data_IF_923401785098
#
_entry.id   IF_923401785098
#
_cell.length_a   1.000
_cell.length_b   1.000
_cell.length_c   1.000
_cell.angle_alpha   90.00
_cell.angle_beta   90.00
_cell.angle_gamma   90.00
#
_symmetry.space_group_name_H-M   'P 1'
#
loop_
_entity.id
_entity.type
_entity.pdbx_description
1 polymer ?
#
# COMPACT_ATOMS: atom_id res chain seq x y z
N UNK A 1 -49.12 -1.52 -60.17
CA UNK A 1 -47.52 -1.85 -60.25
C UNK A 1 -47.38 -1.91 -58.46
N UNK A 2 -47.22 -3.63 -58.00
CA UNK A 2 -46.99 -3.48 -56.57
C UNK A 2 -45.32 -3.57 -56.36
N UNK A 3 -44.88 -2.77 -55.18
CA UNK A 3 -43.47 -2.60 -55.10
C UNK A 3 -43.02 -3.24 -53.68
N UNK A 4 -42.59 -4.87 -53.98
CA UNK A 4 -42.73 -5.01 -52.42
C UNK A 4 -40.99 -4.70 -51.95
N UNK A 5 -41.21 -4.10 -50.78
CA UNK A 5 -40.09 -4.06 -50.06
C UNK A 5 -39.42 -5.09 -49.70
N UNK A 6 -38.20 -5.30 -49.96
CA UNK A 6 -37.42 -6.34 -48.87
C UNK A 6 -37.07 -6.16 -47.65
N UNK A 7 -37.22 -6.52 -46.55
CA UNK A 7 -36.79 -6.35 -45.26
C UNK A 7 -34.82 -6.92 -45.23
N UNK A 8 -33.81 -5.73 -44.96
CA UNK A 8 -32.29 -6.44 -44.90
C UNK A 8 -32.17 -6.72 -43.14
N UNK A 9 -32.28 -8.05 -43.20
CA UNK A 9 -31.40 -8.61 -41.87
C UNK A 9 -30.35 -8.57 -41.74
N UNK A 10 -30.13 -7.59 -41.35
CA UNK A 10 -28.53 -7.21 -40.34
C UNK A 10 -28.26 -8.30 -39.54
N UNK A 11 -26.73 -9.54 -39.78
CA UNK A 11 -26.67 -10.49 -39.18
C UNK A 11 -25.31 -10.07 -38.29
N UNK A 12 -25.67 -9.71 -37.11
CA UNK A 12 -24.63 -9.35 -36.10
C UNK A 12 -23.33 -10.55 -36.49
N UNK A 13 -22.77 -10.12 -36.99
CA UNK A 13 -21.00 -11.65 -36.28
C UNK A 13 -20.76 -11.23 -35.18
N UNK A 14 -20.60 -12.41 -34.55
CA UNK A 14 -20.35 -12.40 -32.89
C UNK A 14 -18.78 -12.23 -33.43
N UNK A 15 -17.60 -10.97 -33.18
CA UNK A 15 -16.34 -10.76 -33.54
C UNK A 15 -15.42 -12.22 -32.66
N UNK A 16 -13.83 -12.38 -33.42
CA UNK A 16 -13.37 -13.63 -32.43
C UNK A 16 -13.36 -12.75 -31.28
N UNK A 17 -13.42 -13.30 -29.58
CA UNK A 17 -13.37 -13.53 -28.79
C UNK A 17 -11.32 -13.45 -28.73
N UNK A 18 -10.75 -12.75 -28.72
CA UNK A 18 -9.30 -13.00 -28.44
C UNK A 18 -9.35 -14.08 -27.57
N UNK A 19 -8.88 -15.70 -27.29
CA UNK A 19 -8.42 -16.48 -26.71
C UNK A 19 -7.30 -15.71 -25.34
N UNK A 20 -7.59 -15.33 -24.17
CA UNK A 20 -6.60 -15.39 -23.16
C UNK A 20 -5.64 -16.11 -23.76
N UNK A 21 -4.42 -15.10 -24.02
CA UNK A 21 -3.38 -16.02 -23.70
C UNK A 21 -2.91 -16.81 -22.30
N UNK A 22 -2.49 -18.35 -22.04
CA UNK A 22 -2.15 -18.73 -21.24
C UNK A 22 -0.87 -17.71 -19.88
N UNK A 23 -0.62 -18.07 -18.72
CA UNK A 23 0.12 -17.31 -18.07
C UNK A 23 1.26 -18.09 -18.07
N UNK A 24 2.25 -17.45 -18.01
CA UNK A 24 3.76 -17.92 -17.93
C UNK A 24 4.18 -18.32 -16.68
N UNK A 25 5.51 -19.24 -16.35
CA UNK A 25 5.73 -20.06 -15.32
C UNK A 25 5.56 -18.62 -14.10
N UNK A 26 6.54 -17.59 -14.08
CA UNK A 26 6.41 -16.20 -13.31
C UNK A 26 5.26 -15.99 -13.10
N UNK A 27 4.32 -15.70 -14.10
CA UNK A 27 3.09 -14.84 -14.16
C UNK A 27 2.16 -15.88 -12.49
N UNK A 28 2.01 -17.10 -13.36
CA UNK A 28 1.30 -18.20 -12.61
C UNK A 28 1.75 -18.16 -10.81
N UNK A 29 3.25 -17.85 -10.58
CA UNK A 29 3.74 -17.56 -9.15
C UNK A 29 3.63 -16.61 -8.98
N UNK A 30 3.32 -15.21 -9.28
CA UNK A 30 2.83 -14.12 -8.62
C UNK A 30 1.45 -14.38 -8.27
N UNK A 31 0.57 -15.04 -9.48
CA UNK A 31 -0.88 -15.05 -9.24
C UNK A 31 -1.36 -15.57 -7.36
N UNK A 32 -0.44 -16.52 -7.62
CA UNK A 32 -0.25 -17.65 -6.85
C UNK A 32 0.16 -17.16 -5.28
N UNK A 33 1.19 -15.99 -5.40
CA UNK A 33 1.20 -15.15 -4.09
C UNK A 33 0.06 -13.83 -3.89
N UNK A 34 -0.61 -13.69 -4.89
CA UNK A 34 -1.93 -12.56 -4.70
C UNK A 34 -3.03 -14.08 -3.56
N UNK A 35 -2.99 -14.92 -4.18
CA UNK A 35 -3.46 -15.70 -3.48
C UNK A 35 -3.58 -16.28 -2.20
N UNK A 36 -2.18 -16.39 -2.21
CA UNK A 36 -1.78 -16.74 -0.48
C UNK A 36 -2.11 -15.56 0.24
N UNK A 37 -1.59 -14.71 -0.23
CA UNK A 37 -1.97 -13.22 0.60
C UNK A 37 -3.31 -13.02 0.97
N UNK A 38 -4.44 -13.30 -0.26
CA UNK A 38 -5.92 -12.94 0.25
C UNK A 38 -6.11 -13.91 0.89
N UNK A 39 -5.88 -15.28 1.35
CA UNK A 39 -6.19 -16.22 2.15
C UNK A 39 -5.74 -15.47 3.60
N UNK A 40 -4.59 -15.30 3.37
CA UNK A 40 -4.03 -14.84 5.45
C UNK A 40 -4.44 -13.15 5.81
N UNK A 41 -5.19 -12.50 4.57
CA UNK A 41 -5.67 -11.27 4.63
C UNK A 41 -6.93 -11.38 5.50
N UNK A 42 -7.98 -12.67 4.60
CA UNK A 42 -8.93 -13.07 5.04
C UNK A 42 -9.33 -13.28 6.81
N UNK A 43 -7.64 -14.36 7.02
CA UNK A 43 -7.67 -14.85 8.63
C UNK A 43 -7.10 -13.64 9.25
N UNK A 44 -6.41 -12.91 9.24
CA UNK A 44 -6.01 -11.53 9.98
C UNK A 44 -7.31 -10.64 10.09
N UNK A 45 -8.17 -10.07 9.12
CA UNK A 45 -9.38 -9.36 9.30
C UNK A 45 -10.01 -10.61 10.26
N UNK A 46 -10.32 -11.71 10.07
CA UNK A 46 -11.02 -12.26 11.66
C UNK A 46 -10.81 -12.57 12.70
N UNK A 47 -9.06 -12.08 12.92
CA UNK A 47 -8.73 -12.07 14.07
C UNK A 47 -8.05 -13.55 14.22
N UNK A 48 -8.06 -14.41 13.09
CA UNK A 48 -7.37 -15.80 13.35
C UNK A 48 -5.73 -15.71 14.07
N UNK A 49 -5.47 -16.83 15.07
CA UNK A 49 -4.36 -16.38 15.57
C UNK A 49 -3.58 -17.50 14.55
N UNK A 50 -2.12 -16.75 14.82
CA UNK A 50 -0.92 -17.92 13.96
C UNK A 50 -0.27 -16.90 13.30
N UNK A 51 -0.99 -15.63 12.41
CA UNK A 51 -0.27 -14.58 11.87
C UNK A 51 0.65 -13.03 12.68
N UNK A 52 1.00 -14.08 13.42
CA UNK A 52 1.82 -12.57 14.27
C UNK A 52 3.28 -12.49 13.67
N UNK A 53 3.57 -11.16 13.94
CA UNK A 53 4.78 -11.26 13.13
C UNK A 53 5.05 -11.16 11.67
N UNK A 54 3.28 -11.48 10.66
CA UNK A 54 3.47 -11.08 9.56
C UNK A 54 3.20 -9.42 9.09
N UNK A 55 3.24 -8.92 8.23
CA UNK A 55 3.15 -7.27 7.72
C UNK A 55 1.07 -7.14 7.78
N UNK A 56 0.59 -6.30 8.07
CA UNK A 56 -0.73 -6.35 7.73
C UNK A 56 -1.18 -6.57 6.26
N UNK A 57 -0.97 -8.06 5.66
CA UNK A 57 -1.95 -8.48 3.96
C UNK A 57 -3.13 -8.15 3.64
N UNK A 58 -3.85 -7.42 4.33
CA UNK A 58 -5.24 -6.54 3.78
C UNK A 58 -4.88 -5.19 3.24
N UNK A 59 -3.62 -4.87 3.53
CA UNK A 59 -2.76 -3.18 2.77
C UNK A 59 -1.75 -3.89 2.12
N UNK A 60 -0.78 -4.77 2.78
CA UNK A 60 0.33 -4.96 1.74
C UNK A 60 0.14 -5.89 0.48
N UNK A 61 -0.76 -7.12 0.71
CA UNK A 61 -1.18 -7.80 -0.46
C UNK A 61 -2.29 -7.26 -0.83
N UNK A 62 -2.44 -6.46 -1.05
CA UNK A 62 -4.18 -5.36 -1.62
C UNK A 62 -2.78 -4.80 -2.78
N UNK A 63 -1.80 -3.76 -2.16
CA UNK A 63 -0.95 -2.76 -3.14
C UNK A 63 -0.15 -4.07 -3.93
N UNK A 64 0.20 -5.15 -3.59
CA UNK A 64 1.22 -6.10 -4.64
C UNK A 64 0.07 -6.97 -5.84
N UNK A 65 -0.87 -6.81 -5.33
CA UNK A 65 -2.30 -7.06 -6.50
C UNK A 65 -2.13 -6.45 -7.53
N UNK A 66 -2.42 -5.43 -6.99
CA UNK A 66 -2.83 -4.21 -7.54
C UNK A 66 -1.79 -3.86 -8.53
N UNK A 67 -0.02 -4.29 -8.15
CA UNK A 67 0.93 -3.83 -8.99
C UNK A 67 0.78 -5.28 -9.95
N UNK A 68 0.59 -6.36 -9.72
CA UNK A 68 0.69 -7.65 -10.39
C UNK A 68 -0.36 -7.24 -11.48
N UNK A 69 -1.41 -6.78 -11.08
CA UNK A 69 -3.05 -6.59 -12.28
C UNK A 69 -2.19 -5.60 -13.27
N UNK A 70 -2.07 -4.55 -12.82
CA UNK A 70 -1.15 -3.52 -13.63
C UNK A 70 -0.37 -3.82 -14.69
N UNK A 71 0.58 -4.79 -14.01
CA UNK A 71 1.64 -5.45 -15.09
C UNK A 71 1.35 -6.12 -16.02
N UNK A 72 0.18 -7.17 -15.52
CA UNK A 72 -0.28 -7.90 -16.65
C UNK A 72 -0.80 -7.54 -17.55
N UNK A 73 -1.89 -6.57 -17.35
CA UNK A 73 -2.90 -5.72 -18.29
C UNK A 73 -1.81 -4.93 -19.23
N UNK A 74 -0.65 -3.89 -18.52
CA UNK A 74 0.17 -3.60 -19.66
C UNK A 74 1.07 -3.99 -20.48
N UNK A 75 1.42 -5.57 -19.92
CA UNK A 75 2.62 -6.48 -20.28
C UNK A 75 2.32 -6.98 -21.75
N UNK A 76 0.93 -7.28 -21.01
CA UNK A 76 0.62 -8.79 -21.76
C UNK A 76 -1.07 -8.78 -22.15
N UNK A 77 -1.54 -7.93 -22.15
CA UNK A 77 -3.47 -7.40 -22.39
C UNK A 77 -3.80 -8.72 -22.07
N UNK A 78 -3.51 -9.56 -20.59
CA UNK A 78 -4.35 -9.86 -19.94
C UNK A 78 -5.84 -9.06 -19.23
N UNK A 79 -6.88 -9.84 -19.74
CA UNK A 79 -7.98 -9.23 -19.04
C UNK A 79 -8.25 -9.50 -17.25
N UNK A 80 -8.71 -8.21 -17.26
CA UNK A 80 -9.03 -8.31 -15.27
C UNK A 80 -9.94 -10.15 -15.22
N UNK A 81 -10.68 -10.13 -15.88
CA UNK A 81 -11.27 -10.91 -15.79
C UNK A 81 -10.83 -12.38 -15.98
N UNK A 82 -9.58 -12.45 -16.32
CA UNK A 82 -8.79 -13.82 -16.89
C UNK A 82 -8.33 -14.08 -15.36
N UNK A 83 -7.57 -12.52 -14.71
CA UNK A 83 -6.48 -12.89 -13.85
C UNK A 83 -7.38 -13.07 -12.42
N UNK A 84 -8.54 -12.96 -12.80
CA UNK A 84 -9.44 -12.81 -11.55
C UNK A 84 -9.63 -14.54 -11.21
N UNK A 85 -9.86 -15.16 -12.12
CA UNK A 85 -10.58 -16.50 -12.48
C UNK A 85 -9.06 -16.94 -12.17
N UNK A 86 -8.08 -16.82 -12.64
CA UNK A 86 -6.62 -17.38 -12.21
C UNK A 86 -5.99 -17.45 -11.04
N UNK A 87 -6.19 -15.94 -10.06
CA UNK A 87 -6.58 -16.13 -8.76
C UNK A 87 -6.99 -17.31 -7.65
N UNK A 88 -8.94 -17.40 -8.69
CA UNK A 88 -9.52 -18.05 -7.48
C UNK A 88 -9.02 -19.58 -7.65
N UNK A 89 -8.59 -20.05 -9.19
CA UNK A 89 -8.29 -20.88 -9.66
C UNK A 89 -6.89 -21.36 -7.96
N UNK A 90 -5.78 -20.68 -7.89
CA UNK A 90 -4.93 -20.61 -7.43
C UNK A 90 -5.21 -20.62 -5.92
N UNK A 91 -6.49 -19.82 -5.34
CA UNK A 91 -6.86 -20.32 -4.04
C UNK A 91 -7.29 -21.57 -3.67
N UNK A 92 -7.97 -21.87 -4.65
CA UNK A 92 -8.42 -23.39 -4.59
C UNK A 92 -7.52 -24.60 -4.59
N UNK A 93 -6.43 -24.56 -5.48
CA UNK A 93 -4.98 -25.45 -5.21
C UNK A 93 -4.26 -24.99 -3.89
N UNK A 94 -4.58 -23.68 -3.33
CA UNK A 94 -3.59 -23.72 -1.84
C UNK A 94 -4.72 -24.21 -0.80
N UNK A 95 -6.09 -23.89 -0.94
CA UNK A 95 -6.99 -25.07 -0.04
C UNK A 95 -7.41 -26.53 0.07
N UNK A 96 -6.66 -26.86 -1.44
CA UNK A 96 -7.15 -28.73 -1.39
C UNK A 96 -5.24 -28.73 -0.95
N UNK A 97 -4.34 -28.13 -1.69
CA UNK A 97 -2.93 -28.31 -0.74
C UNK A 97 -3.07 -28.43 1.32
N UNK A 98 -3.68 -27.37 1.81
CA UNK A 98 -3.82 -27.21 2.88
C UNK A 98 -4.31 -28.01 3.71
N UNK A 99 -5.97 -28.76 2.94
CA UNK A 99 -6.36 -29.95 3.17
C UNK A 99 -5.35 -31.43 3.66
N UNK A 100 -4.40 -31.37 2.44
CA UNK A 100 -4.07 -32.57 2.16
C UNK A 100 -2.67 -32.26 3.60
N UNK A 101 -2.08 -31.26 4.12
CA UNK A 101 -0.74 -31.19 4.36
C UNK A 101 -0.83 -31.93 5.81
N UNK A 102 0.16 -32.47 6.44
CA UNK A 102 -0.10 -32.34 7.63
C UNK A 102 0.57 -31.26 8.89
N UNK A 103 0.67 -30.17 8.29
CA UNK A 103 0.73 -28.92 9.13
C UNK A 103 0.08 -28.10 8.11
N UNK A 104 -0.87 -27.64 7.97
CA UNK A 104 -1.17 -26.58 6.95
C UNK A 104 -0.73 -25.44 7.47
N UNK A 105 -0.63 -25.00 8.63
CA UNK A 105 0.07 -23.18 8.99
C UNK A 105 1.61 -23.43 8.42
N UNK A 106 1.96 -24.23 8.99
CA UNK A 106 3.32 -24.30 8.71
C UNK A 106 3.63 -24.16 6.96
N UNK A 107 3.08 -24.58 6.55
CA UNK A 107 2.85 -24.66 4.93
C UNK A 107 2.41 -23.49 4.25
N UNK A 108 1.06 -22.86 5.20
CA UNK A 108 0.64 -21.46 4.43
C UNK A 108 2.01 -20.46 4.75
N UNK A 109 2.75 -20.35 6.33
CA UNK A 109 3.63 -19.59 6.57
C UNK A 109 4.86 -20.05 5.42
N UNK A 110 5.87 -20.63 5.17
CA UNK A 110 6.08 -20.92 4.11
C UNK A 110 6.08 -20.33 3.14
N UNK A 111 4.91 -20.35 2.12
CA UNK A 111 4.68 -20.03 1.07
C UNK A 111 4.23 -18.29 1.40
N UNK A 112 3.76 -17.88 2.05
CA UNK A 112 3.20 -16.72 2.52
C UNK A 112 5.16 -15.20 2.66
N UNK A 113 5.97 -16.37 3.25
CA UNK A 113 7.13 -15.84 3.33
C UNK A 113 7.89 -15.41 2.67
N UNK A 114 8.07 -17.17 1.14
CA UNK A 114 8.64 -16.76 -0.23
C UNK A 114 7.64 -15.42 -0.74
N UNK A 115 6.81 -15.35 -0.82
CA UNK A 115 5.96 -14.74 -1.40
C UNK A 115 6.22 -13.15 -1.09
N UNK A 116 6.37 -12.67 -0.16
CA UNK A 116 6.56 -11.63 0.82
C UNK A 116 8.03 -10.94 -0.25
N UNK A 117 8.82 -11.82 0.11
CA UNK A 117 10.47 -12.31 -0.55
C UNK A 117 10.17 -11.66 -1.67
N UNK A 118 9.22 -11.56 -2.39
CA UNK A 118 8.57 -12.01 -3.71
C UNK A 118 8.02 -10.49 -3.99
N UNK A 119 7.24 -10.30 -3.26
CA UNK A 119 6.73 -8.93 -3.03
C UNK A 119 7.48 -7.41 -3.14
N UNK A 120 8.45 -7.92 -2.32
CA UNK A 120 9.69 -6.98 -1.57
C UNK A 120 10.65 -6.49 -2.82
N UNK A 121 10.79 -7.43 -3.71
CA UNK A 121 11.53 -7.17 -5.39
C UNK A 121 10.90 -6.44 -6.20
N UNK A 122 9.25 -6.94 -6.64
CA UNK A 122 8.37 -6.32 -7.76
C UNK A 122 7.96 -4.93 -7.03
N UNK A 123 7.90 -4.97 -6.11
CA UNK A 123 6.41 -3.71 -5.23
C UNK A 123 7.19 -3.50 -3.73
N UNK A 124 8.53 -2.53 -3.65
CA UNK A 124 9.01 -2.75 -2.49
C UNK A 124 8.35 -2.24 -1.66
N UNK A 125 8.55 -2.59 -0.27
CA UNK A 125 7.45 -1.12 0.54
C UNK A 125 7.99 -0.04 0.92
N UNK A 126 7.40 1.19 0.66
CA UNK A 126 7.42 2.45 0.52
C UNK A 126 8.90 2.45 1.85
N UNK A 127 9.92 3.14 1.40
CA UNK A 127 10.49 3.78 2.51
C UNK A 127 9.98 4.39 3.74
N UNK A 128 10.15 3.98 4.86
CA UNK A 128 10.08 4.56 5.92
C UNK A 128 10.19 6.02 6.27
N UNK A 129 9.57 7.32 5.89
CA UNK A 129 9.81 8.46 6.37
C UNK A 129 10.65 8.72 7.78
N UNK A 130 11.70 9.37 6.68
CA UNK A 130 12.76 9.85 8.35
C UNK A 130 11.89 10.69 8.85
N UNK A 131 12.77 10.64 10.25
CA UNK A 131 12.28 11.82 11.26
C UNK A 131 12.24 13.05 11.04
N UNK A 132 13.23 13.61 10.11
CA UNK A 132 13.25 14.35 9.44
C UNK A 132 12.34 15.07 8.41
N UNK A 133 11.52 14.20 7.66
CA UNK A 133 10.78 14.48 6.86
C UNK A 133 9.13 13.95 7.85
N UNK A 134 9.17 13.34 8.85
CA UNK A 134 8.15 13.38 9.29
C UNK A 134 8.02 14.86 10.12
N UNK A 135 9.07 15.95 10.90
CA UNK A 135 8.64 16.86 11.20
C UNK A 135 8.57 18.06 10.30
N UNK A 136 9.15 17.57 8.81
CA UNK A 136 8.43 18.57 7.80
C UNK A 136 7.01 18.44 7.53
N UNK A 137 6.87 17.27 7.11
CA UNK A 137 5.06 16.59 7.03
C UNK A 137 4.23 17.27 8.14
N UNK A 138 5.04 16.76 9.41
CA UNK A 138 3.71 17.67 10.53
C UNK A 138 3.92 19.21 10.55
N UNK A 139 4.55 19.89 10.41
CA UNK A 139 5.23 21.34 10.55
C UNK A 139 3.56 21.75 9.29
N UNK A 140 4.18 21.79 8.73
CA UNK A 140 3.34 22.05 7.07
C UNK A 140 2.32 21.90 7.31
N UNK A 141 1.43 20.41 7.86
CA UNK A 141 -0.02 20.53 8.26
C UNK A 141 -0.32 21.30 9.25
N UNK A 142 0.28 21.53 10.59
CA UNK A 142 -0.11 22.05 11.47
C UNK A 142 -0.31 23.64 10.93
N UNK A 143 0.34 24.17 10.21
CA UNK A 143 0.21 25.73 9.44
C UNK A 143 -1.08 25.71 8.60
N UNK A 144 -0.96 24.68 7.51
CA UNK A 144 -1.91 24.08 6.86
C UNK A 144 -3.91 24.54 7.96
N UNK A 145 -3.36 23.66 9.10
CA UNK A 145 -5.04 23.48 9.86
C UNK A 145 -5.32 24.77 10.21
N UNK A 146 -3.72 25.43 10.64
CA UNK A 146 -4.16 26.74 11.62
C UNK A 146 -4.53 28.03 10.30
N UNK A 147 -4.17 28.09 9.09
CA UNK A 147 -4.55 28.56 8.00
C UNK A 147 -5.66 28.90 8.14
N UNK A 148 -6.42 27.14 8.08
CA UNK A 148 -7.79 26.73 7.46
C UNK A 148 -9.04 26.93 8.35
N UNK A 149 -8.33 26.98 10.22
CA UNK A 149 -9.62 26.75 11.54
C UNK A 149 -9.10 27.82 12.35
N UNK A 150 -8.04 28.68 12.30
CA UNK A 150 -7.51 29.32 13.21
C UNK A 150 -7.60 28.91 14.55
N UNK A 151 -6.68 29.08 16.04
CA UNK A 151 -6.70 28.52 16.77
C UNK A 151 -7.55 27.88 16.82
N UNK A 152 -7.36 25.84 17.43
CA UNK A 152 -8.22 24.79 18.12
C UNK A 152 -7.11 23.93 18.82
N UNK A 153 -8.33 23.04 19.63
CA UNK A 153 -7.78 21.67 20.02
C UNK A 153 -7.21 21.19 19.45
N UNK A 154 -8.10 20.63 17.92
CA UNK A 154 -7.03 19.93 16.92
C UNK A 154 -5.46 21.05 16.78
N UNK A 155 -5.62 22.17 16.16
CA UNK A 155 -4.24 22.95 15.52
C UNK A 155 -3.13 22.41 17.17
N UNK A 156 -4.15 22.56 18.49
CA UNK A 156 -3.06 22.63 19.31
C UNK A 156 -2.51 21.02 19.41
N UNK A 157 -3.36 20.15 19.27
CA UNK A 157 -2.77 19.11 19.40
C UNK A 157 -1.13 18.68 18.00
N UNK A 158 -1.91 19.03 17.00
CA UNK A 158 -0.93 19.03 15.68
C UNK A 158 0.21 19.82 16.30
N UNK A 159 0.49 20.89 16.74
CA UNK A 159 1.26 21.53 17.05
C UNK A 159 2.14 20.98 18.30
N UNK A 160 1.73 20.08 19.06
CA UNK A 160 2.56 19.26 20.27
C UNK A 160 3.35 18.06 19.42
N UNK A 161 2.44 17.33 18.79
CA UNK A 161 3.04 16.05 17.21
C UNK A 161 4.07 16.51 16.75
N UNK A 162 4.40 17.75 15.94
CA UNK A 162 5.01 19.00 15.27
C UNK A 162 6.56 18.99 16.00
N UNK A 163 6.38 19.70 17.32
CA UNK A 163 7.39 19.44 18.49
C UNK A 163 8.05 18.36 18.84
N UNK A 164 7.70 17.25 18.89
CA UNK A 164 7.92 15.85 18.97
C UNK A 164 8.54 15.40 18.28
N UNK A 165 8.21 15.50 16.73
CA UNK A 165 9.00 14.52 15.40
C UNK A 165 9.89 15.90 14.94
N UNK A 166 10.01 17.21 15.57
CA UNK A 166 11.29 18.17 15.55
C UNK A 166 12.01 17.77 16.23
N UNK A 167 12.08 16.93 17.71
CA UNK A 167 13.05 17.20 18.63
C UNK A 167 13.05 15.74 18.05
N UNK A 168 12.84 14.53 17.78
CA UNK A 168 13.14 13.56 17.43
C UNK A 168 14.30 13.45 15.97
N UNK A 169 13.70 14.59 14.79
CA UNK A 169 14.37 14.44 14.11
C UNK A 169 15.74 15.20 14.23
N UNK A 170 15.67 16.73 15.31
CA UNK A 170 17.16 16.81 15.47
C UNK A 170 18.23 15.56 16.62
N UNK A 171 17.14 15.13 16.91
CA UNK A 171 18.27 13.66 17.46
C UNK A 171 18.95 12.91 16.07
N UNK A 172 18.17 12.19 15.79
CA UNK A 172 18.81 11.85 14.80
C UNK A 172 19.68 12.02 14.18
N UNK A 173 19.66 13.71 13.02
CA UNK A 173 20.59 14.53 12.94
C UNK A 173 21.88 14.87 13.28
N UNK A 174 21.93 14.61 14.92
CA UNK A 174 22.96 14.99 16.10
C UNK A 174 23.28 13.44 15.55
N UNK A 175 22.63 12.15 16.29
CA UNK A 175 23.08 11.01 15.62
C UNK A 175 24.23 10.58 14.52
N UNK A 176 23.79 11.57 13.31
CA UNK A 176 24.86 11.89 11.96
C UNK A 176 25.77 12.89 11.98
N UNK A 177 26.08 13.36 13.43
CA UNK A 177 27.12 14.14 13.26
C UNK A 177 27.01 15.37 12.78
N UNK A 178 25.62 15.81 12.32
CA UNK A 178 25.34 17.23 12.45
C UNK A 178 25.14 18.28 13.78
N UNK A 179 25.36 19.49 12.93
CA UNK A 179 25.62 20.22 14.41
C UNK A 179 24.17 21.01 14.70
N UNK A 180 23.99 21.89 15.20
CA UNK A 180 22.65 22.71 15.41
C UNK A 180 22.30 23.37 14.46
N UNK A 181 22.91 24.23 13.89
CA UNK A 181 22.53 25.02 12.80
C UNK A 181 22.73 24.26 11.13
N UNK A 182 23.62 23.03 11.39
CA UNK A 182 23.35 22.04 10.17
C UNK A 182 21.55 21.17 10.27
N UNK A 183 21.41 20.52 11.20
CA UNK A 183 20.16 20.45 11.55
C UNK A 183 19.03 21.35 11.13
N UNK A 184 19.04 22.51 11.12
CA UNK A 184 18.10 23.76 11.46
C UNK A 184 17.67 23.79 9.81
N UNK A 185 19.14 23.79 9.06
CA UNK A 185 18.92 23.98 7.90
C UNK A 185 18.13 23.03 7.15
N UNK A 186 18.92 22.01 7.58
CA UNK A 186 17.88 20.46 7.02
C UNK A 186 16.53 20.60 7.34
N UNK A 187 16.28 21.01 8.64
CA UNK A 187 14.51 20.88 8.57
C UNK A 187 14.13 22.15 8.07
N UNK A 188 14.92 23.22 7.72
CA UNK A 188 13.71 23.83 6.90
C UNK A 188 13.73 23.91 5.63
N UNK A 189 14.97 23.24 4.95
CA UNK A 189 15.12 22.37 3.44
C UNK A 189 13.76 21.43 3.11
N UNK A 190 13.52 20.36 3.99
CA UNK A 190 12.71 19.85 3.94
C UNK A 190 11.18 20.17 3.69
N UNK A 191 11.08 20.97 4.93
CA UNK A 191 9.56 22.28 4.77
C UNK A 191 9.65 22.26 3.96
N UNK A 192 10.37 23.14 3.30
CA UNK A 192 9.96 23.96 1.79
C UNK A 192 9.80 23.19 0.96
N UNK A 193 10.26 21.91 0.94
CA UNK A 193 10.20 20.73 -0.42
C UNK A 193 8.89 20.28 0.11
N UNK A 194 7.90 19.83 1.40
CA UNK A 194 6.92 19.70 1.56
C UNK A 194 5.79 20.79 1.28
N UNK A 195 6.23 22.25 1.69
CA UNK A 195 5.63 23.45 1.64
C UNK A 195 5.21 23.23 0.05
N UNK A 196 6.12 23.01 -0.70
CA UNK A 196 5.88 23.55 -2.50
C UNK A 196 4.91 22.68 -2.92
N UNK A 197 4.44 21.81 -1.96
CA UNK A 197 3.21 20.71 -2.44
C UNK A 197 2.09 21.82 -3.42
N UNK A 198 1.80 21.55 -4.50
CA UNK A 198 0.26 22.54 -4.80
C UNK A 198 -0.93 21.27 -4.79
N UNK A 199 -1.82 21.79 -4.20
CA UNK A 199 -3.26 21.75 -4.22
C UNK A 199 -3.72 20.78 -5.53
N UNK A 200 -3.18 20.99 -6.37
CA UNK A 200 -3.88 20.70 -7.77
C UNK A 200 -2.70 19.17 -8.17
N UNK A 201 -1.78 19.07 -7.10
CA UNK A 201 -0.78 17.72 -7.32
C UNK A 201 -1.64 16.84 -6.32
N UNK A 202 -2.69 16.13 -6.91
CA UNK A 202 -3.51 15.08 -5.70
C UNK A 202 -2.86 14.07 -5.56
N UNK A 203 -1.51 13.93 -6.03
CA UNK A 203 -0.68 12.41 -6.12
C UNK A 203 0.08 12.99 -4.97
N UNK A 204 0.55 13.73 -5.37
CA UNK A 204 1.78 14.18 -3.72
C UNK A 204 0.77 14.66 -2.51
N UNK A 205 -0.22 15.37 -3.03
CA UNK A 205 -0.79 15.54 -1.64
C UNK A 205 -1.53 14.56 -0.73
N UNK A 206 -2.32 13.32 -1.35
CA UNK A 206 -2.23 11.82 -1.21
C UNK A 206 -1.24 11.49 0.00
N UNK A 207 0.15 11.39 -1.01
CA UNK A 207 1.28 11.09 -0.18
C UNK A 207 1.81 11.44 0.86
N UNK A 208 1.80 12.56 0.94
CA UNK A 208 1.85 13.27 2.16
C UNK A 208 1.41 12.77 3.24
N UNK A 209 0.06 12.71 2.88
CA UNK A 209 -1.22 12.81 4.40
C UNK A 209 -0.73 11.34 4.63
N UNK A 210 -0.14 10.25 3.56
CA UNK A 210 0.15 8.74 4.09
C UNK A 210 1.48 8.75 4.39
N UNK A 211 2.27 9.70 4.27
CA UNK A 211 3.62 9.40 4.91
C UNK A 211 3.17 10.04 6.43
N UNK A 212 2.56 10.99 6.48
CA UNK A 212 2.24 11.50 7.71
C UNK A 212 1.38 10.87 8.53
N UNK A 213 0.58 9.64 8.15
CA UNK A 213 0.14 8.63 8.84
C UNK A 213 1.06 7.64 9.25
N UNK A 214 1.96 7.61 8.82
CA UNK A 214 3.09 6.03 8.97
C UNK A 214 3.90 7.15 10.22
N UNK A 215 4.08 8.50 9.99
CA UNK A 215 5.25 9.26 10.91
C UNK A 215 4.53 9.28 12.04
N UNK A 216 2.94 9.12 12.26
CA UNK A 216 2.10 9.13 13.72
C UNK A 216 2.38 8.05 14.05
N UNK A 217 2.22 6.73 13.88
CA UNK A 217 2.66 5.44 14.09
C UNK A 217 4.26 5.15 14.55
N UNK A 218 5.54 5.95 14.53
CA UNK A 218 5.95 5.99 14.70
C UNK A 218 6.62 6.65 15.89
N UNK A 219 6.13 7.44 16.62
CA UNK A 219 5.96 8.06 17.24
C UNK A 219 5.66 6.93 18.63
N UNK A 220 6.49 6.93 19.68
CA UNK A 220 6.84 5.63 20.64
C UNK A 220 5.32 6.93 21.51
N UNK A 221 4.46 6.63 22.29
CA UNK A 221 3.41 6.68 23.07
C UNK A 221 4.63 6.93 24.39
N UNK A 222 4.38 8.03 25.49
CA UNK A 222 5.32 8.17 26.48
C UNK A 222 4.36 6.98 27.35
N UNK A 223 6.11 6.24 27.80
CA UNK A 223 5.94 5.17 28.62
C UNK A 223 4.66 5.34 29.82
N UNK A 224 3.47 5.16 29.72
CA UNK A 224 2.91 5.39 31.05
C UNK A 224 3.17 4.38 31.90
N UNK A 225 4.04 4.80 32.82
CA UNK A 225 4.17 4.26 34.05
C UNK A 225 2.99 4.86 35.14
N UNK A 226 1.83 3.95 34.68
CA UNK A 226 0.78 3.82 35.87
C UNK A 226 1.38 3.86 37.17
N UNK A 227 1.15 4.95 37.96
CA UNK A 227 1.58 4.63 39.20
C UNK A 227 0.51 3.84 40.36
N UNK A 228 1.53 2.62 40.37
CA UNK A 228 -0.13 1.78 41.59
C UNK A 228 -0.36 2.53 42.69
#
# INVERSE_FOLDING_TARGET
>A
MKRTLLPLLLCTIPGPAAAARDFTPAETQELRCVAAFALVAYDQQRGAPGWEGLPDLTVRGAHFSDTVRARLAKASGQADAAIKAAVRQQIGQLQEAAVKAADPQALTHGLVRDCLAMADRIDPPPAEPTMLRCAALAAVAHQDLRAQSGQSDATTAMAMLSAVLDSEARKELRAAGKTGPESDAALGLEREAVATTRPDDSERVTRNGEELRLCMGMVKPPSGDSPH
#
